data_IF_222756083812
#
_entry.id   IF_222756083812
#
_cell.length_a   1.000
_cell.length_b   1.000
_cell.length_c   1.000
_cell.angle_alpha   90.00
_cell.angle_beta   90.00
_cell.angle_gamma   90.00
#
_symmetry.space_group_name_H-M   'P 1'
#
loop_
_entity.id
_entity.type
_entity.pdbx_description
1 polymer ?
#
# COMPACT_ATOMS: atom_id res chain seq x y z
N UNK A 1 22.78 -18.50 -2.35
CA UNK A 1 21.97 -18.72 -0.77
C UNK A 1 20.63 -18.11 -1.36
N UNK A 2 19.22 -18.92 -0.74
CA UNK A 2 17.64 -19.00 -1.19
C UNK A 2 17.49 -17.53 -0.05
N UNK A 3 16.77 -16.71 -1.23
CA UNK A 3 16.64 -15.44 -0.36
C UNK A 3 15.29 -16.44 0.99
N UNK A 4 14.91 -15.33 1.64
CA UNK A 4 13.78 -15.74 2.19
C UNK A 4 13.00 -14.58 2.72
N UNK A 5 11.98 -14.46 3.12
CA UNK A 5 10.42 -13.51 3.01
C UNK A 5 9.92 -13.39 4.51
N UNK A 6 10.23 -12.35 5.12
CA UNK A 6 9.60 -12.22 7.07
C UNK A 6 9.06 -11.36 6.46
N UNK A 7 7.71 -11.20 7.49
CA UNK A 7 7.02 -10.08 7.49
C UNK A 7 7.22 -9.31 9.20
N UNK A 8 7.06 -7.90 8.96
CA UNK A 8 7.38 -7.29 10.22
C UNK A 8 6.21 -6.24 10.47
N UNK A 9 5.87 -6.24 11.88
CA UNK A 9 4.35 -5.16 12.25
C UNK A 9 5.11 -3.83 12.75
N UNK A 10 4.49 -3.22 12.55
CA UNK A 10 4.62 -1.89 13.48
C UNK A 10 2.94 -1.23 13.84
N UNK A 11 2.55 -1.00 15.20
CA UNK A 11 1.35 -0.74 15.51
C UNK A 11 1.41 1.14 15.71
N UNK A 12 0.24 1.39 15.26
CA UNK A 12 -0.20 2.62 15.16
C UNK A 12 -1.65 3.10 16.12
N UNK A 13 -2.00 3.98 16.52
CA UNK A 13 -3.01 4.12 17.04
C UNK A 13 -3.55 5.89 15.96
N UNK A 14 -4.49 5.76 15.91
CA UNK A 14 -5.07 7.06 15.60
C UNK A 14 -6.46 7.89 16.33
N UNK A 15 -6.42 8.98 17.07
CA UNK A 15 -6.80 9.87 18.06
C UNK A 15 -8.40 9.83 17.67
N UNK A 16 -9.52 9.80 17.94
CA UNK A 16 -10.74 10.54 17.30
C UNK A 16 -10.85 11.73 16.46
N UNK A 17 -11.32 10.84 15.28
CA UNK A 17 -11.42 11.97 14.42
C UNK A 17 -10.40 12.80 13.83
N UNK A 18 -9.24 11.99 13.97
CA UNK A 18 -7.75 12.39 13.58
C UNK A 18 -7.10 11.48 12.48
N UNK A 19 -5.80 11.79 12.53
CA UNK A 19 -4.96 11.26 12.04
C UNK A 19 -3.77 9.83 12.43
N UNK A 20 -4.24 8.64 12.06
CA UNK A 20 -3.02 7.72 12.60
C UNK A 20 -1.97 7.25 11.49
N UNK A 21 -0.63 6.67 11.83
CA UNK A 21 0.65 6.83 11.23
C UNK A 21 1.52 5.82 11.71
N UNK A 22 1.96 4.72 11.20
CA UNK A 22 2.90 3.58 11.36
C UNK A 22 3.92 3.42 10.11
N UNK A 23 4.77 2.97 10.59
CA UNK A 23 5.80 2.27 9.58
C UNK A 23 6.75 1.26 10.22
N UNK A 24 6.24 0.18 9.34
CA UNK A 24 6.89 -1.05 9.61
C UNK A 24 8.31 -1.11 9.03
N UNK A 25 9.53 -1.33 10.02
CA UNK A 25 10.54 -0.85 8.77
C UNK A 25 11.63 -2.46 8.75
N UNK A 26 11.80 -2.95 7.68
CA UNK A 26 12.62 -4.07 7.46
C UNK A 26 14.07 -3.71 8.04
N UNK A 27 14.45 -5.74 8.45
CA UNK A 27 15.89 -5.45 9.11
C UNK A 27 16.95 -5.15 8.19
N UNK A 28 18.19 -4.90 8.31
CA UNK A 28 19.41 -4.20 7.88
C UNK A 28 19.86 -5.87 7.27
N UNK A 29 20.40 -5.57 5.81
CA UNK A 29 20.39 -6.85 5.16
C UNK A 29 18.95 -7.38 4.47
N UNK A 30 17.96 -7.13 4.33
CA UNK A 30 16.85 -7.22 3.64
C UNK A 30 16.16 -6.15 3.05
N UNK A 31 15.56 -5.82 1.45
CA UNK A 31 14.30 -5.11 0.82
C UNK A 31 13.15 -4.96 1.28
N UNK A 32 12.78 -4.39 1.62
CA UNK A 32 11.04 -4.25 1.81
C UNK A 32 10.54 -4.69 0.45
N UNK A 33 10.03 -5.98 0.17
CA UNK A 33 9.12 -6.24 -1.03
C UNK A 33 7.40 -5.86 -1.45
N UNK A 34 7.07 -5.07 -0.12
CA UNK A 34 5.54 -4.92 0.14
C UNK A 34 5.34 -4.86 0.94
N UNK A 35 3.81 -4.23 1.20
CA UNK A 35 3.60 -4.31 2.87
C UNK A 35 1.72 -4.73 2.79
N UNK A 36 1.42 -4.02 3.90
CA UNK A 36 0.10 -3.94 4.22
C UNK A 36 -0.11 -3.48 5.47
N UNK A 37 -2.12 -4.03 5.63
CA UNK A 37 -2.27 -2.96 6.98
C UNK A 37 -3.80 -4.06 7.49
N UNK A 38 -3.84 -3.69 9.13
CA UNK A 38 -4.48 -4.59 9.84
C UNK A 38 -5.19 -3.62 10.66
N UNK A 39 -6.47 -3.41 10.51
CA UNK A 39 -7.47 -2.33 10.74
C UNK A 39 -8.80 -2.52 11.25
N UNK A 40 -9.53 -1.60 11.80
CA UNK A 40 -11.30 -2.05 12.02
C UNK A 40 -11.74 -1.08 10.66
N UNK A 41 -12.09 -1.77 9.83
CA UNK A 41 -12.55 -0.96 8.85
C UNK A 41 -13.91 -0.01 8.91
N UNK A 42 -14.38 -0.36 10.15
CA UNK A 42 -15.85 0.57 10.17
C UNK A 42 -15.68 1.63 10.91
N UNK A 43 -14.10 1.62 11.24
CA UNK A 43 -13.89 3.15 12.35
C UNK A 43 -12.85 3.85 11.73
N UNK A 44 -12.02 3.16 11.03
CA UNK A 44 -10.84 3.36 9.99
C UNK A 44 -10.65 3.09 8.39
N UNK A 45 -10.18 4.27 8.12
CA UNK A 45 -10.35 4.67 6.97
C UNK A 45 -8.70 4.22 6.07
N UNK A 46 -8.20 3.52 5.40
CA UNK A 46 -6.81 3.94 5.25
C UNK A 46 -6.81 4.33 3.69
N UNK A 47 -6.18 5.40 3.68
CA UNK A 47 -6.32 6.53 2.59
C UNK A 47 -4.53 6.46 2.08
N UNK A 48 -3.50 5.85 2.56
CA UNK A 48 -2.23 5.34 1.89
C UNK A 48 -2.07 4.29 2.66
N UNK A 49 -1.06 3.33 2.00
CA UNK A 49 -0.41 2.31 2.22
C UNK A 49 0.85 2.05 1.01
N UNK A 50 1.96 2.49 1.39
CA UNK A 50 3.18 2.11 0.70
C UNK A 50 4.01 2.55 1.28
N UNK A 51 5.53 2.22 -0.05
CA UNK A 51 6.74 2.21 0.64
C UNK A 51 6.88 3.45 1.56
N UNK A 52 7.88 3.28 2.75
CA UNK A 52 8.91 4.24 3.33
C UNK A 52 10.03 3.78 3.87
N UNK A 53 11.28 4.78 2.72
CA UNK A 53 12.61 4.28 3.56
C UNK A 53 12.45 2.54 2.57
N UNK A 54 13.11 1.72 3.87
CA UNK A 54 13.38 0.37 3.97
C UNK A 54 12.20 -0.52 4.80
N UNK A 55 11.07 0.20 4.65
CA UNK A 55 9.56 -0.02 4.74
C UNK A 55 8.62 0.04 4.69
N UNK A 56 7.29 0.12 5.54
CA UNK A 56 5.67 0.03 4.35
C UNK A 56 5.01 0.78 5.50
N UNK A 57 4.63 1.67 4.99
CA UNK A 57 3.94 2.83 5.74
C UNK A 57 3.01 3.13 5.54
N UNK A 58 1.63 3.30 6.25
CA UNK A 58 0.47 3.24 6.62
C UNK A 58 -0.36 4.32 7.22
N UNK A 59 -1.38 5.35 6.14
CA UNK A 59 -2.23 6.47 6.62
C UNK A 59 -3.24 5.55 7.47
N UNK A 60 -4.16 6.18 8.71
CA UNK A 60 -5.43 6.20 8.61
C UNK A 60 -5.98 7.42 9.10
N UNK A 61 -7.36 7.60 8.80
CA UNK A 61 -8.07 8.35 9.55
C UNK A 61 -9.38 7.70 10.03
N UNK A 62 -9.46 8.50 11.25
CA UNK A 62 -10.45 7.63 12.07
C UNK A 62 -11.96 8.73 12.44
N UNK A 63 -12.34 8.00 12.25
CA UNK A 63 -14.30 8.02 11.49
C UNK A 63 -14.86 8.38 13.37
N UNK A 64 -14.12 8.06 13.94
CA UNK A 64 -14.99 7.76 15.51
C UNK A 64 -14.41 8.85 16.43
N UNK A 65 -15.07 8.84 17.68
CA UNK A 65 -14.73 9.89 18.45
C UNK A 65 -13.72 9.65 19.60
N UNK A 66 -13.18 8.14 19.75
CA UNK A 66 -12.35 7.23 20.29
C UNK A 66 -10.70 7.08 19.59
N UNK A 67 -9.68 6.45 20.40
CA UNK A 67 -8.60 6.69 20.04
C UNK A 67 -8.74 4.80 19.48
N UNK A 68 -8.08 4.60 18.35
CA UNK A 68 -8.37 3.20 18.04
C UNK A 68 -6.83 2.73 17.16
N UNK A 69 -6.83 1.55 17.48
CA UNK A 69 -5.61 0.97 17.20
C UNK A 69 -5.64 0.28 15.55
N UNK A 70 -4.15 0.24 14.86
CA UNK A 70 -3.84 -0.25 13.50
C UNK A 70 -2.56 -1.04 13.55
N UNK A 71 -2.66 -1.96 12.72
CA UNK A 71 -1.46 -2.28 12.20
C UNK A 71 -1.05 -1.60 10.93
N UNK A 72 0.48 -1.78 10.60
CA UNK A 72 1.35 -1.63 9.18
C UNK A 72 1.98 -2.79 9.24
N UNK A 73 2.16 -3.58 8.29
CA UNK A 73 3.04 -4.47 8.08
C UNK A 73 4.39 -4.12 6.95
N UNK A 74 5.34 -4.30 6.67
CA UNK A 74 6.34 -4.56 5.94
C UNK A 74 6.82 -6.17 5.57
N UNK A 75 6.99 -6.59 4.27
CA UNK A 75 7.25 -8.08 3.67
C UNK A 75 8.53 -7.47 3.13
N UNK A 76 9.20 -8.10 3.84
CA UNK A 76 10.88 -8.29 3.86
C UNK A 76 11.86 -9.78 3.29
N UNK A 77 12.64 -9.19 2.14
CA UNK A 77 13.16 -10.08 1.37
C UNK A 77 14.45 -10.31 2.10
N UNK A 78 15.67 -11.41 2.34
CA UNK A 78 17.06 -11.03 2.88
C UNK A 78 17.63 -12.02 1.88
N UNK A 79 19.05 -12.06 2.45
CA UNK A 79 19.70 -12.99 1.41
C UNK A 79 19.57 -12.93 -0.14
N UNK A 80 19.60 -12.06 -0.16
CA UNK A 80 19.46 -11.66 -1.77
C UNK A 80 20.34 -10.10 -2.13
N UNK A 81 21.15 -9.54 -2.98
CA UNK A 81 21.65 -8.66 -3.27
C UNK A 81 20.29 -7.61 -4.06
N UNK A 82 19.42 -8.12 -4.59
CA UNK A 82 18.12 -7.03 -5.20
C UNK A 82 17.68 -5.88 -4.12
N UNK A 83 17.25 -5.15 -5.07
CA UNK A 83 16.87 -3.89 -4.86
C UNK A 83 15.20 -3.45 -5.52
N UNK A 84 14.43 -2.87 -4.66
CA UNK A 84 13.13 -2.72 -4.47
C UNK A 84 12.99 -1.06 -4.56
N UNK A 85 12.40 -0.63 -6.02
CA UNK A 85 11.88 0.39 -6.06
C UNK A 85 10.27 0.44 -6.73
N UNK A 86 9.39 1.77 -6.12
CA UNK A 86 8.31 1.92 -5.95
C UNK A 86 7.99 2.82 -7.30
N UNK A 87 6.90 1.88 -7.63
CA UNK A 87 6.38 2.81 -9.44
C UNK A 87 4.97 3.40 -8.73
N UNK A 88 4.69 4.43 -9.88
CA UNK A 88 3.42 4.90 -9.69
C UNK A 88 2.48 5.32 -10.75
N UNK A 89 1.31 4.74 -10.95
CA UNK A 89 0.03 5.57 -12.06
C UNK A 89 -0.98 5.62 -11.46
N UNK A 90 -1.37 6.43 -11.96
CA UNK A 90 -2.91 7.27 -11.72
C UNK A 90 -3.88 7.29 -12.98
N UNK A 91 -4.94 7.00 -12.26
CA UNK A 91 -6.45 6.74 -12.89
C UNK A 91 -7.31 7.70 -12.58
N UNK A 92 -8.73 8.17 -12.59
CA UNK A 92 -9.62 8.42 -12.94
C UNK A 92 -10.97 7.79 -12.07
N UNK A 93 -11.31 7.58 -11.02
CA UNK A 93 -12.45 7.22 -10.99
C UNK A 93 -13.48 8.01 -11.15
N UNK A 94 -14.87 7.80 -11.98
CA UNK A 94 -15.87 9.13 -11.87
C UNK A 94 -17.08 8.94 -11.00
N UNK A 95 -17.17 10.14 -10.88
CA UNK A 95 -18.27 10.08 -9.80
C UNK A 95 -19.13 9.03 -9.34
N UNK A 96 -19.44 8.71 -8.00
CA UNK A 96 -20.18 7.68 -7.92
C UNK A 96 -20.14 5.82 -8.65
N UNK A 97 -18.76 5.84 -8.54
CA UNK A 97 -18.89 4.89 -9.45
C UNK A 97 -17.43 4.05 -8.88
N UNK A 98 -16.88 2.71 -8.99
CA UNK A 98 -16.13 1.86 -8.48
C UNK A 98 -15.27 1.95 -10.14
N UNK A 99 -13.47 1.90 -10.12
CA UNK A 99 -12.70 1.73 -10.99
C UNK A 99 -11.17 1.52 -10.15
N UNK A 100 -10.35 1.64 -10.87
CA UNK A 100 -9.21 0.80 -10.82
C UNK A 100 -7.75 1.80 -11.68
N UNK A 101 -7.06 1.96 -10.68
CA UNK A 101 -5.85 1.87 -11.62
C UNK A 101 -4.56 0.63 -11.41
N UNK A 102 -4.10 0.43 -12.26
CA UNK A 102 -2.84 -0.34 -12.93
C UNK A 102 -1.33 0.09 -13.02
N UNK A 103 -0.62 -0.27 -12.51
CA UNK A 103 0.54 0.39 -12.55
C UNK A 103 1.82 -0.88 -12.79
N UNK A 104 2.51 -0.81 -14.19
CA UNK A 104 3.42 -2.25 -14.68
C UNK A 104 4.82 -1.48 -13.64
N UNK A 105 5.70 -2.75 -13.74
CA UNK A 105 7.19 -2.53 -13.37
C UNK A 105 7.74 -2.97 -14.65
N UNK A 106 8.80 -2.24 -14.58
CA UNK A 106 9.57 -1.63 -16.27
C UNK A 106 10.24 -2.95 -16.24
N UNK A 107 10.61 -3.18 -17.50
CA UNK A 107 11.20 -4.32 -18.05
C UNK A 107 12.37 -4.68 -17.19
N UNK A 108 12.47 -6.09 -16.80
CA UNK A 108 13.86 -6.72 -16.28
C UNK A 108 13.30 -6.33 -14.49
N UNK A 109 12.45 -5.91 -14.27
CA UNK A 109 11.92 -6.19 -12.76
C UNK A 109 10.80 -6.66 -12.38
N UNK A 110 10.75 -7.82 -11.13
CA UNK A 110 9.66 -8.56 -10.93
C UNK A 110 8.81 -7.52 -9.78
N UNK A 111 7.04 -7.73 -10.20
CA UNK A 111 6.25 -7.00 -9.18
C UNK A 111 6.41 -8.28 -8.11
N UNK A 112 6.46 -7.57 -6.57
CA UNK A 112 6.59 -8.52 -5.75
C UNK A 112 5.60 -8.23 -4.78
N UNK A 113 4.40 -6.64 -5.04
CA UNK A 113 3.31 -6.30 -4.27
C UNK A 113 3.06 -4.85 -4.89
N UNK A 114 2.21 -4.10 -3.68
CA UNK A 114 2.03 -2.73 -4.02
C UNK A 114 0.91 -2.13 -3.26
N UNK A 115 0.61 -1.06 -3.49
CA UNK A 115 -0.16 -0.07 -2.33
C UNK A 115 -0.50 1.19 -3.10
N UNK A 116 -1.14 1.98 -2.23
CA UNK A 116 -1.95 2.68 -2.81
C UNK A 116 -1.74 4.40 -2.25
N UNK A 117 -2.44 5.29 -2.75
CA UNK A 117 -2.62 6.89 -2.20
C UNK A 117 -4.11 7.26 -2.52
N UNK A 118 -4.63 7.54 -1.48
CA UNK A 118 -6.45 7.80 -2.14
C UNK A 118 -6.22 9.26 -1.65
N UNK A 119 -7.40 10.25 -2.64
CA UNK A 119 -8.00 11.27 -2.22
C UNK A 119 -9.62 11.20 -1.25
N UNK A 120 -10.06 11.89 -1.19
CA UNK A 120 -10.68 12.17 -0.29
C UNK A 120 -12.08 11.50 -0.63
N UNK A 121 -12.92 10.66 -0.09
CA UNK A 121 -14.29 10.04 -0.87
C UNK A 121 -13.82 9.05 -1.84
N UNK A 122 -12.50 8.34 -1.50
CA UNK A 122 -11.74 6.65 -1.93
C UNK A 122 -12.27 6.06 -0.76
N UNK A 123 -12.61 5.09 -1.11
CA UNK A 123 -12.80 3.92 -0.24
C UNK A 123 -12.02 2.50 -0.95
N UNK A 124 -10.89 2.26 -0.56
CA UNK A 124 -10.16 1.11 -0.71
C UNK A 124 -10.89 -0.44 -1.14
N UNK A 125 -11.21 -1.48 -1.90
CA UNK A 125 -11.55 -2.21 -1.80
C UNK A 125 -10.99 -3.76 -1.78
N UNK A 126 -10.09 -3.30 -2.47
CA UNK A 126 -8.77 -4.53 -3.18
C UNK A 126 -7.90 -4.06 -3.34
N UNK A 127 -6.46 -4.79 -3.30
CA UNK A 127 -5.58 -4.66 -3.96
C UNK A 127 -4.85 -5.63 -4.22
N UNK A 128 -4.11 -5.94 -5.51
CA UNK A 128 -4.04 -7.27 -6.04
C UNK A 128 -2.50 -7.55 -7.41
N UNK A 129 -2.20 -7.94 -7.38
CA UNK A 129 -0.89 -8.26 -9.02
C UNK A 129 -2.58 -9.01 -10.04
N UNK A 130 -2.01 -7.95 -10.93
CA UNK A 130 -2.71 -8.18 -12.11
C UNK A 130 -2.80 -9.70 -12.79
N UNK A 131 -3.55 -9.93 -13.70
CA UNK A 131 -3.94 -11.05 -14.30
C UNK A 131 -2.32 -11.02 -15.45
N UNK A 132 -2.01 -9.69 -16.08
CA UNK A 132 -0.40 -9.30 -16.33
C UNK A 132 0.06 -9.71 -14.66
N UNK A 133 0.69 -10.38 -15.03
CA UNK A 133 1.78 -10.74 -13.25
C UNK A 133 2.78 -9.70 -13.32
N UNK A 134 3.54 -8.54 -14.61
CA UNK A 134 4.11 -7.52 -14.18
C UNK A 134 3.42 -6.47 -13.58
N UNK A 135 2.26 -6.40 -13.24
CA UNK A 135 1.21 -5.32 -12.78
C UNK A 135 0.92 -5.21 -11.07
N UNK A 136 0.69 -4.44 -10.99
CA UNK A 136 -0.11 -4.35 -9.89
C UNK A 136 -1.36 -3.76 -9.97
N UNK A 137 -2.26 -4.17 -9.42
CA UNK A 137 -3.94 -3.18 -9.53
C UNK A 137 -4.49 -3.11 -8.33
N UNK A 138 -4.96 -1.56 -7.78
CA UNK A 138 -5.62 -1.44 -7.14
C UNK A 138 -7.06 -0.45 -7.27
N UNK A 139 -8.38 -0.93 -6.80
CA UNK A 139 -9.40 -0.79 -6.95
C UNK A 139 -10.30 -0.04 -5.64
N UNK A 140 -11.10 0.92 -6.10
CA UNK A 140 -11.36 1.66 -4.97
C UNK A 140 -12.97 2.36 -5.50
N UNK A 141 -13.97 2.40 -4.45
CA UNK A 141 -15.45 3.25 -4.83
C UNK A 141 -14.87 4.60 -4.29
N UNK A 142 -15.72 5.07 -5.59
CA UNK A 142 -15.17 6.83 -5.70
C UNK A 142 -17.13 6.87 -4.90
N UNK A 143 -17.19 7.55 -3.69
CA UNK A 143 -18.51 8.15 -2.98
C UNK A 143 -18.16 9.78 -2.89
N UNK A 144 -17.67 10.50 -4.02
CA UNK A 144 -18.20 11.97 -4.40
C UNK A 144 -18.78 12.03 -5.47
N UNK A 145 -19.85 13.18 -5.54
CA UNK A 145 -20.55 13.34 -7.09
C UNK A 145 -19.74 13.28 -8.20
N UNK A 146 -18.48 14.10 -7.55
CA UNK A 146 -17.37 14.81 -8.75
C UNK A 146 -16.41 13.38 -8.85
N UNK A 147 -15.79 13.38 -9.93
CA UNK A 147 -14.41 12.46 -10.06
C UNK A 147 -13.31 12.47 -9.14
N UNK A 148 -12.65 11.46 -8.80
CA UNK A 148 -11.53 11.36 -8.04
C UNK A 148 -10.27 10.41 -8.44
N UNK A 149 -9.12 11.22 -8.14
CA UNK A 149 -8.02 10.32 -8.66
C UNK A 149 -7.33 9.46 -6.87
N UNK A 150 -7.18 8.03 -8.13
CA UNK A 150 -6.26 7.00 -7.23
C UNK A 150 -5.05 7.08 -7.79
N UNK A 151 -4.03 6.67 -6.92
CA UNK A 151 -2.89 6.66 -7.27
C UNK A 151 -2.82 5.27 -6.36
N UNK A 152 -2.03 4.31 -7.92
CA UNK A 152 -1.49 2.72 -7.43
C UNK A 152 -0.09 3.06 -7.60
N UNK A 153 0.37 1.69 -6.47
CA UNK A 153 1.84 1.78 -6.46
C UNK A 153 2.02 0.60 -6.68
N UNK A 154 3.02 0.39 -7.43
CA UNK A 154 4.08 -1.18 -7.48
C UNK A 154 5.47 -1.54 -6.89
N UNK A 155 5.51 -2.27 -6.19
CA UNK A 155 7.07 -2.43 -5.80
C UNK A 155 7.30 -3.56 -6.89
N UNK A 156 8.80 -3.14 -7.60
CA UNK A 156 9.57 -3.65 -8.41
C UNK A 156 11.04 -4.09 -7.75
N UNK A 157 10.86 -5.47 -8.11
CA UNK A 157 12.21 -5.90 -7.17
C UNK A 157 13.01 -6.03 -8.46
N UNK A 158 14.40 -5.80 -8.51
CA UNK A 158 15.64 -5.71 -9.25
C UNK A 158 16.68 -6.71 -8.67
N UNK A 159 17.10 -7.36 -10.04
CA UNK A 159 18.50 -8.28 -8.79
C UNK A 159 19.34 -7.96 -9.95
N UNK A 160 20.86 -7.47 -9.95
CA UNK A 160 21.73 -7.13 -10.73
C UNK A 160 22.27 -8.30 -12.14
#
# INVERSE_FOLDING_TARGET
TAGSTTSKMDGGTASGGGIGHAVATCPAGSVVTGGGFGTNPTQLSVYNSSISGNGWQVYVKNKGATDIGFNAYATCLSGTSGTTAQVLAQATITGNNTGSAEVACPSGSLVTGGGFALGNNLVIYNTSMSADVTKWNSYARNTAAGDQLINDYAVCLSFP
#
